data_IF_875391855127
#
_entry.id   IF_875391855127
#
_cell.length_a   1.000
_cell.length_b   1.000
_cell.length_c   1.000
_cell.angle_alpha   90.00
_cell.angle_beta   90.00
_cell.angle_gamma   90.00
#
_symmetry.space_group_name_H-M   'P 1'
#
loop_
_entity.id
_entity.type
_entity.pdbx_description
1 polymer ?
#
# COMPACT_ATOMS: atom_id res chain seq x y z
N UNK A 1 -24.82 25.63 -0.33
CA UNK A 1 -24.36 25.70 -1.92
C UNK A 1 -22.95 25.11 -2.23
N UNK A 2 -22.50 24.34 -1.58
CA UNK A 2 -20.98 24.01 -1.93
C UNK A 2 -20.88 22.79 -2.37
N UNK A 3 -21.97 21.87 -2.43
CA UNK A 3 -22.04 20.34 -2.63
C UNK A 3 -21.69 20.29 -4.33
N UNK A 4 -22.20 21.50 -5.10
CA UNK A 4 -21.91 20.88 -6.65
C UNK A 4 -20.34 21.40 -7.20
N UNK A 5 -19.82 22.18 -6.30
CA UNK A 5 -18.00 22.35 -7.00
C UNK A 5 -17.37 21.11 -6.51
N UNK A 6 -17.49 20.30 -5.80
CA UNK A 6 -16.71 18.89 -5.27
C UNK A 6 -17.06 18.15 -6.79
N UNK A 7 -18.14 17.88 -7.19
CA UNK A 7 -18.46 17.16 -8.30
C UNK A 7 -17.24 17.12 -9.83
N UNK A 8 -17.26 18.11 -9.91
CA UNK A 8 -16.58 18.48 -11.04
C UNK A 8 -15.08 18.45 -10.87
N UNK A 9 -14.31 18.42 -9.53
CA UNK A 9 -13.30 18.21 -9.85
C UNK A 9 -12.62 16.84 -9.45
N UNK A 10 -13.50 15.82 -9.01
CA UNK A 10 -13.53 14.63 -8.63
C UNK A 10 -13.46 14.30 -10.06
N UNK A 11 -14.43 14.10 -10.89
CA UNK A 11 -14.18 14.08 -12.08
C UNK A 11 -12.80 14.38 -13.52
N UNK A 12 -12.29 15.61 -13.01
CA UNK A 12 -11.29 15.87 -13.44
C UNK A 12 -10.05 14.98 -12.97
N UNK A 13 -9.82 14.72 -11.78
CA UNK A 13 -8.65 13.60 -11.39
C UNK A 13 -8.97 12.20 -12.15
N UNK A 14 -10.01 11.62 -12.34
CA UNK A 14 -10.20 9.98 -12.88
C UNK A 14 -9.37 10.32 -13.84
N UNK A 15 -9.69 11.47 -15.06
CA UNK A 15 -9.86 11.43 -16.09
C UNK A 15 -8.26 11.55 -16.66
N UNK A 16 -7.56 12.73 -15.70
CA UNK A 16 -5.40 12.11 -16.03
C UNK A 16 -5.15 11.52 -15.74
N UNK A 17 -5.57 10.58 -15.00
CA UNK A 17 -4.54 9.38 -14.61
C UNK A 17 -5.37 8.06 -15.47
N UNK A 18 -6.20 8.15 -16.53
CA UNK A 18 -6.42 6.97 -17.25
C UNK A 18 -5.79 6.98 -18.69
N UNK A 19 -5.06 8.38 -19.06
CA UNK A 19 -4.76 8.77 -19.74
C UNK A 19 -3.73 8.08 -21.09
N UNK A 20 -2.79 7.81 -19.80
CA UNK A 20 -1.25 7.09 -20.29
C UNK A 20 -0.99 5.52 -20.66
N UNK A 21 -2.47 4.48 -20.76
CA UNK A 21 -2.07 3.19 -20.27
C UNK A 21 -1.94 2.00 -21.38
N UNK A 22 -3.25 2.61 -22.46
CA UNK A 22 -4.27 2.01 -22.66
C UNK A 22 -3.51 1.79 -24.57
N UNK A 23 -2.87 1.04 -24.65
CA UNK A 23 -2.51 0.34 -26.05
C UNK A 23 -1.80 -0.96 -26.30
N UNK A 24 -2.69 -1.90 -26.44
CA UNK A 24 -2.33 -2.78 -27.11
C UNK A 24 -3.64 -4.17 -26.46
N UNK A 25 -3.96 -4.41 -27.73
CA UNK A 25 -5.39 -5.66 -27.52
C UNK A 25 -4.31 -6.99 -27.70
N UNK A 26 -4.65 -7.75 -26.33
CA UNK A 26 -3.85 -9.03 -25.96
C UNK A 26 -5.01 -9.99 -26.92
N UNK A 27 -4.08 -10.66 -27.65
CA UNK A 27 -4.84 -11.70 -29.03
C UNK A 27 -4.37 -13.09 -27.95
N UNK A 28 -5.76 -13.47 -27.76
CA UNK A 28 -5.64 -15.02 -27.10
C UNK A 28 -5.43 -16.23 -28.30
N UNK A 29 -4.28 -16.34 -28.06
CA UNK A 29 -4.00 -18.44 -28.59
C UNK A 29 -4.16 -19.32 -27.47
N UNK A 30 -5.37 -20.26 -27.43
CA UNK A 30 -5.15 -21.38 -26.78
C UNK A 30 -4.01 -22.12 -28.05
N UNK A 31 -2.98 -22.16 -26.75
CA UNK A 31 -1.93 -23.41 -26.61
C UNK A 31 -1.88 -24.40 -25.55
N UNK A 32 -2.45 -25.61 -26.59
CA UNK A 32 -2.06 -26.82 -26.20
C UNK A 32 -0.73 -27.60 -26.22
N UNK A 33 -0.10 -27.24 -24.80
CA UNK A 33 1.13 -27.68 -24.70
C UNK A 33 1.75 -27.39 -23.48
N UNK A 34 2.26 -27.94 -22.62
CA UNK A 34 3.08 -28.13 -21.18
C UNK A 34 4.50 -27.27 -21.46
N UNK A 35 4.44 -25.87 -21.75
CA UNK A 35 5.08 -24.80 -22.23
C UNK A 35 5.36 -23.85 -21.10
N UNK A 36 6.34 -23.77 -20.43
CA UNK A 36 5.81 -22.47 -19.14
C UNK A 36 5.54 -21.10 -20.15
N UNK A 37 4.61 -20.92 -19.22
CA UNK A 37 4.01 -19.50 -19.91
C UNK A 37 5.39 -18.43 -19.90
N UNK A 38 5.54 -17.86 -21.06
CA UNK A 38 6.36 -16.84 -21.60
C UNK A 38 6.05 -15.55 -20.49
N UNK A 39 7.04 -14.72 -19.33
CA UNK A 39 7.08 -13.67 -18.45
C UNK A 39 6.44 -12.96 -19.48
N UNK A 40 4.82 -11.86 -18.55
CA UNK A 40 4.31 -11.27 -18.71
C UNK A 40 3.71 -10.20 -17.58
N UNK A 41 3.17 -9.00 -17.89
CA UNK A 41 2.65 -8.66 -16.36
C UNK A 41 1.33 -8.77 -16.70
N UNK A 42 0.87 -9.18 -15.71
CA UNK A 42 -0.74 -10.26 -15.79
C UNK A 42 -1.44 -8.91 -14.73
N UNK A 43 -1.58 -8.29 -14.22
CA UNK A 43 -2.03 -7.14 -13.65
C UNK A 43 -1.40 -5.75 -13.32
N UNK A 44 -1.83 -4.53 -13.80
CA UNK A 44 -1.51 -3.51 -13.14
C UNK A 44 -2.56 -2.64 -12.07
N UNK A 45 -2.06 -1.92 -11.25
CA UNK A 45 -2.95 -0.98 -10.39
C UNK A 45 -2.34 0.71 -9.96
N UNK A 46 -2.79 1.39 -9.80
CA UNK A 46 -2.80 2.99 -9.46
C UNK A 46 -3.11 3.11 -7.86
N UNK A 47 -2.59 3.44 -6.85
CA UNK A 47 -3.72 4.05 -5.90
C UNK A 47 -2.90 5.17 -5.47
N UNK A 48 -3.60 6.13 -4.65
CA UNK A 48 -3.66 6.95 -4.65
C UNK A 48 -3.85 7.20 -2.83
N UNK A 49 -3.63 7.38 -1.82
CA UNK A 49 -3.78 7.68 -0.30
C UNK A 49 -3.49 9.33 -0.69
N UNK A 50 -4.41 9.89 0.56
CA UNK A 50 -4.85 10.87 0.95
C UNK A 50 -5.46 11.26 2.67
N UNK A 51 -5.34 12.48 2.77
CA UNK A 51 -6.23 13.01 4.62
C UNK A 51 -7.04 13.21 3.60
N UNK A 52 -7.77 14.09 2.56
CA UNK A 52 -8.99 14.67 2.04
C UNK A 52 -9.70 13.77 1.94
N UNK A 53 -9.57 12.02 1.61
CA UNK A 53 -10.63 11.08 1.07
C UNK A 53 -11.24 10.61 2.95
N UNK A 54 -10.64 10.97 4.13
CA UNK A 54 -11.34 10.78 5.27
C UNK A 54 -11.80 11.47 5.79
N UNK A 55 -11.50 13.32 5.66
CA UNK A 55 -12.28 14.38 6.47
C UNK A 55 -12.93 14.67 5.80
N UNK A 56 -12.82 14.98 4.41
CA UNK A 56 -13.47 15.66 3.26
C UNK A 56 -13.29 17.43 4.19
N UNK A 57 -12.15 17.55 4.93
CA UNK A 57 -11.82 19.24 5.42
C UNK A 57 -10.17 19.54 4.69
N UNK A 58 -10.02 20.30 4.32
CA UNK A 58 -8.63 20.82 3.59
C UNK A 58 -8.15 20.95 4.75
N UNK A 59 -7.36 19.70 5.07
CA UNK A 59 -6.08 19.50 6.47
C UNK A 59 -4.92 18.72 5.93
N UNK A 60 -4.06 19.11 4.60
CA UNK A 60 -2.91 18.78 4.58
C UNK A 60 -1.96 18.48 6.21
N UNK A 61 -2.01 17.10 6.75
CA UNK A 61 -0.89 16.99 8.02
C UNK A 61 -0.23 15.48 8.04
N UNK A 62 1.09 15.35 8.63
CA UNK A 62 1.37 13.90 9.38
C UNK A 62 1.50 13.38 7.85
N UNK A 63 0.82 11.95 7.30
CA UNK A 63 0.59 11.69 6.04
C UNK A 63 -0.68 12.53 5.07
N UNK A 64 0.39 13.18 3.97
CA UNK A 64 -0.63 13.93 3.34
C UNK A 64 -0.79 13.57 1.94
N UNK A 65 -0.98 12.78 1.68
CA UNK A 65 -0.31 12.10 0.34
C UNK A 65 0.51 10.64 0.05
N UNK A 66 -0.12 9.43 -0.86
CA UNK A 66 0.83 8.96 -1.11
C UNK A 66 0.22 8.60 -2.39
N UNK A 67 1.20 8.14 -3.96
CA UNK A 67 0.81 7.89 -4.74
C UNK A 67 1.96 6.28 -5.32
N UNK A 68 1.12 5.39 -6.21
CA UNK A 68 1.38 4.52 -6.31
C UNK A 68 1.41 3.88 -7.62
N UNK A 69 2.12 3.30 -8.57
CA UNK A 69 2.03 2.88 -9.75
C UNK A 69 2.96 1.55 -9.86
N UNK A 70 1.33 0.37 -10.17
CA UNK A 70 2.45 -0.91 -9.83
C UNK A 70 2.14 -1.77 -11.17
N UNK A 71 2.81 -3.00 -11.10
CA UNK A 71 2.77 -3.81 -12.11
C UNK A 71 2.71 -5.44 -11.16
N UNK A 72 2.49 -6.33 -11.48
CA UNK A 72 2.80 -7.75 -11.22
C UNK A 72 2.54 -8.52 -12.36
N UNK A 73 3.27 -9.84 -12.25
CA UNK A 73 3.78 -10.50 -13.57
C UNK A 73 2.62 -11.11 -13.39
N UNK A 74 2.12 -12.69 -14.43
CA UNK A 74 1.95 -14.03 -14.48
C UNK A 74 2.48 -14.79 -13.53
N UNK A 75 2.27 -16.09 -13.11
CA UNK A 75 3.17 -16.83 -12.41
C UNK A 75 4.29 -17.46 -13.37
N UNK A 76 5.57 -17.51 -12.39
CA UNK A 76 6.80 -17.58 -13.59
C UNK A 76 7.34 -18.77 -12.61
N UNK A 77 8.01 -19.25 -13.32
CA UNK A 77 8.95 -20.15 -12.77
C UNK A 77 10.30 -19.95 -11.98
N UNK A 78 10.62 -19.83 -11.29
CA UNK A 78 12.52 -19.40 -10.58
C UNK A 78 13.09 -20.31 -10.52
N UNK A 79 14.18 -20.20 -10.75
CA UNK A 79 15.64 -20.61 -10.67
C UNK A 79 16.69 -20.08 -9.72
N UNK A 80 17.45 -21.09 -9.65
CA UNK A 80 18.89 -20.15 -8.87
C UNK A 80 18.61 -19.98 -7.62
N UNK A 81 19.59 -18.98 -7.13
CA UNK A 81 19.48 -18.06 -6.09
C UNK A 81 18.01 -17.17 -6.22
N UNK A 82 17.24 -16.64 -6.89
CA UNK A 82 15.71 -16.14 -6.59
C UNK A 82 14.52 -17.40 -5.95
N UNK A 83 14.82 -18.52 -6.51
CA UNK A 83 14.14 -19.40 -6.06
C UNK A 83 14.50 -20.14 -4.78
N UNK A 84 15.96 -19.70 -4.48
CA UNK A 84 15.92 -20.11 -3.08
C UNK A 84 15.43 -19.12 -2.06
N UNK A 85 15.59 -17.94 -2.76
CA UNK A 85 15.39 -16.63 -1.59
C UNK A 85 13.59 -17.09 -1.71
N UNK A 86 12.90 -16.90 -2.89
CA UNK A 86 11.54 -17.21 -2.70
C UNK A 86 10.63 -18.93 -2.13
N UNK A 87 12.04 -19.36 -1.51
CA UNK A 87 11.53 -20.30 -0.94
C UNK A 87 11.98 -20.66 0.68
N UNK A 88 12.56 -19.35 0.82
CA UNK A 88 13.05 -19.00 2.20
C UNK A 88 12.06 -19.37 3.54
N UNK A 89 12.66 -20.64 4.38
CA UNK A 89 11.18 -21.20 5.04
C UNK A 89 11.50 -20.25 6.15
N UNK A 90 10.55 -19.11 6.83
CA UNK A 90 10.43 -18.43 8.18
C UNK A 90 9.71 -19.33 8.27
N UNK A 91 10.39 -19.34 10.05
CA UNK A 91 9.43 -20.46 11.24
C UNK A 91 8.10 -19.51 11.13
N UNK A 92 6.86 -20.60 11.26
CA UNK A 92 5.32 -20.56 11.59
C UNK A 92 4.73 -21.16 10.96
N UNK A 93 4.70 -22.31 10.98
CA UNK A 93 3.22 -23.26 10.21
C UNK A 93 3.80 -23.85 9.13
N UNK A 94 4.90 -24.37 8.53
CA UNK A 94 5.11 -24.54 7.37
C UNK A 94 5.55 -26.19 7.05
N UNK A 95 5.91 -26.77 8.03
CA UNK A 95 6.52 -27.85 7.81
C UNK A 95 5.76 -29.13 5.99
N UNK A 96 4.15 -28.55 5.80
CA UNK A 96 3.58 -29.62 5.15
C UNK A 96 3.41 -28.60 3.89
N UNK A 97 3.33 -27.82 3.30
CA UNK A 97 3.23 -26.79 2.64
C UNK A 97 4.41 -26.83 1.06
N UNK A 98 3.82 -26.55 0.18
CA UNK A 98 4.35 -26.59 -0.96
C UNK A 98 4.37 -24.86 -1.74
N UNK A 99 5.42 -24.46 -2.27
CA UNK A 99 5.39 -23.57 -3.51
C UNK A 99 4.42 -23.56 -4.64
N UNK A 100 3.31 -22.89 -4.66
CA UNK A 100 2.53 -23.12 -5.41
C UNK A 100 2.42 -22.35 -6.77
N UNK A 101 2.84 -20.85 -6.88
CA UNK A 101 3.39 -19.98 -8.05
C UNK A 101 4.26 -19.05 -6.91
N UNK A 102 5.01 -18.57 -8.30
CA UNK A 102 5.79 -17.28 -7.93
C UNK A 102 5.44 -16.16 -9.08
N UNK A 103 5.93 -15.05 -8.55
CA UNK A 103 5.18 -13.70 -8.94
C UNK A 103 5.83 -12.60 -8.62
N UNK A 104 6.79 -11.76 -9.75
CA UNK A 104 7.24 -10.72 -9.77
C UNK A 104 6.80 -8.93 -9.48
N UNK A 105 6.78 -8.32 -8.64
CA UNK A 105 5.91 -7.25 -9.04
C UNK A 105 7.18 -6.30 -8.92
N UNK A 106 6.83 -4.87 -9.92
CA UNK A 106 7.51 -4.05 -9.42
C UNK A 106 6.69 -2.74 -9.07
N UNK A 107 6.95 -1.47 -8.34
CA UNK A 107 6.15 -0.46 -8.40
C UNK A 107 7.11 1.02 -8.11
N UNK A 108 6.44 2.21 -8.50
CA UNK A 108 6.69 3.41 -8.57
C UNK A 108 5.70 3.98 -7.34
N UNK A 109 6.53 4.85 -6.16
CA UNK A 109 5.75 4.94 -5.11
C UNK A 109 6.13 6.56 -4.93
N UNK A 110 5.45 7.41 -4.39
CA UNK A 110 5.50 8.81 -3.78
C UNK A 110 4.73 8.66 -2.56
N UNK A 111 5.73 9.35 -1.61
CA UNK A 111 5.07 9.73 -0.28
C UNK A 111 5.48 10.96 0.34
N UNK A 112 4.48 11.77 0.65
CA UNK A 112 4.98 13.01 1.65
C UNK A 112 4.02 13.19 2.70
N UNK A 113 5.01 13.53 3.95
CA UNK A 113 4.83 13.49 4.90
C UNK A 113 4.54 15.69 5.49
N UNK A 114 4.22 16.07 6.18
CA UNK A 114 4.03 17.43 6.25
C UNK A 114 3.21 17.65 8.05
N UNK A 115 4.39 18.48 8.47
CA UNK A 115 3.45 19.00 9.99
C UNK A 115 1.76 19.06 9.73
N UNK A 116 1.54 19.34 10.97
CA UNK A 116 0.01 20.03 10.97
C UNK A 116 -0.16 21.14 10.74
N UNK A 117 0.72 22.35 11.22
CA UNK A 117 0.57 23.78 10.08
C UNK A 117 1.63 23.63 8.95
N UNK A 118 0.83 23.65 7.95
CA UNK A 118 1.52 23.64 6.61
C UNK A 118 1.35 25.35 5.98
N UNK A 119 1.01 26.03 6.65
CA UNK A 119 0.90 27.87 6.44
C UNK A 119 2.91 28.16 7.19
N UNK A 120 3.34 27.65 7.85
CA UNK A 120 4.04 28.01 8.93
C UNK A 120 5.33 28.16 7.63
N UNK A 121 6.54 29.38 7.72
CA UNK A 121 7.64 29.43 7.13
C UNK A 121 8.80 28.81 8.00
N UNK A 122 8.66 28.82 9.36
CA UNK A 122 9.51 28.38 10.55
C UNK A 122 9.47 27.49 10.75
N UNK A 123 10.29 26.67 11.40
CA UNK A 123 10.32 25.13 11.92
C UNK A 123 9.82 24.95 12.82
N UNK A 124 8.92 24.05 12.36
CA UNK A 124 7.88 23.45 13.79
C UNK A 124 8.87 22.38 14.84
N UNK A 125 9.14 22.97 15.67
CA UNK A 125 10.25 22.33 16.47
C UNK A 125 9.30 20.76 17.26
N UNK A 126 8.19 21.53 17.79
CA UNK A 126 7.00 19.97 18.17
C UNK A 126 6.35 19.39 17.22
N UNK A 127 7.01 19.24 15.99
CA UNK A 127 5.80 18.96 14.88
C UNK A 127 6.59 17.84 14.01
N UNK A 128 6.11 16.87 13.17
CA UNK A 128 7.38 16.10 12.25
C UNK A 128 7.61 17.07 11.19
N UNK A 129 9.12 16.84 10.57
CA UNK A 129 9.71 17.29 9.51
C UNK A 129 8.72 17.14 7.97
N UNK A 130 8.51 18.17 7.51
CA UNK A 130 8.51 17.84 6.07
C UNK A 130 9.55 16.70 5.51
N UNK A 131 8.72 16.23 4.54
CA UNK A 131 9.81 14.95 4.08
C UNK A 131 8.81 14.42 2.64
N UNK A 132 9.69 14.04 1.58
CA UNK A 132 8.90 13.35 0.56
C UNK A 132 9.57 12.35 0.34
N UNK A 133 9.19 10.60 -0.17
CA UNK A 133 9.45 9.52 -0.37
C UNK A 133 9.54 9.12 -1.92
N UNK A 134 10.77 9.28 -2.71
CA UNK A 134 10.47 8.54 -3.97
C UNK A 134 10.87 7.46 -4.56
N UNK A 135 10.19 6.32 -4.29
CA UNK A 135 11.58 4.95 -4.69
C UNK A 135 10.67 4.30 -5.87
N UNK A 136 11.54 3.28 -6.15
CA UNK A 136 10.81 1.79 -7.01
C UNK A 136 11.09 0.58 -5.83
N UNK A 137 9.95 -0.19 -6.07
CA UNK A 137 9.59 -1.51 -4.97
C UNK A 137 9.89 -2.84 -6.26
N UNK A 138 10.39 -3.56 -5.74
CA UNK A 138 10.87 -4.75 -6.25
C UNK A 138 10.34 -5.99 -5.21
N UNK A 139 9.28 -6.76 -5.97
CA UNK A 139 8.49 -7.69 -4.88
C UNK A 139 8.61 -9.25 -5.17
N UNK A 140 9.16 -9.71 -4.85
CA UNK A 140 8.80 -11.29 -4.84
C UNK A 140 7.56 -11.70 -3.67
N UNK A 141 6.69 -12.12 -4.64
CA UNK A 141 5.58 -12.86 -4.57
C UNK A 141 5.60 -14.59 -4.18
N UNK A 142 5.01 -14.98 -3.61
CA UNK A 142 5.42 -16.56 -3.39
C UNK A 142 3.66 -17.33 -2.95
N UNK A 143 3.05 -17.69 -3.35
CA UNK A 143 1.77 -18.33 -2.88
C UNK A 143 2.13 -19.49 -2.46
N UNK A 144 1.75 -19.90 -1.51
CA UNK A 144 1.90 -21.03 -0.51
C UNK A 144 0.24 -22.04 -0.74
N UNK A 145 0.14 -23.57 -1.21
CA UNK A 145 -0.43 -24.47 -0.72
C UNK A 145 -0.20 -25.04 0.94
N UNK A 146 -1.19 -25.11 1.56
CA UNK A 146 -1.07 -26.13 2.91
C UNK A 146 -1.72 -27.42 2.62
N UNK A 147 -1.28 -28.62 2.81
CA UNK A 147 -2.29 -29.90 2.28
C UNK A 147 -3.70 -29.72 3.12
N UNK A 148 -3.73 -28.95 4.63
CA UNK A 148 -5.23 -28.41 5.02
C UNK A 148 -5.35 -27.18 3.47
N UNK A 149 -7.17 -27.20 4.05
CA UNK A 149 -7.75 -26.25 2.31
C UNK A 149 -7.28 -24.44 3.02
N UNK A 150 -5.94 -24.02 3.47
CA UNK A 150 -5.52 -22.71 3.69
C UNK A 150 -4.17 -22.57 2.72
N UNK A 151 -4.27 -21.39 2.02
CA UNK A 151 -3.51 -20.55 1.05
C UNK A 151 -2.35 -19.61 2.48
N UNK A 152 -1.71 -19.29 2.14
CA UNK A 152 -0.63 -18.04 2.52
C UNK A 152 0.35 -17.49 1.39
N UNK A 153 0.87 -16.76 1.54
CA UNK A 153 1.41 -15.38 0.73
C UNK A 153 2.45 -15.00 1.47
N UNK A 154 3.85 -15.22 1.07
CA UNK A 154 4.65 -14.56 1.13
C UNK A 154 5.36 -13.59 0.27
N UNK A 155 5.45 -12.24 0.53
CA UNK A 155 5.95 -11.03 -0.02
C UNK A 155 7.44 -10.66 0.74
N UNK A 156 8.60 -11.32 -0.48
CA UNK A 156 9.88 -10.10 0.05
C UNK A 156 9.44 -8.56 -0.80
N UNK A 157 9.98 -7.21 -0.22
CA UNK A 157 9.83 -6.08 -1.04
C UNK A 157 11.31 -5.58 -0.97
N UNK A 158 11.39 -5.10 -1.86
CA UNK A 158 13.04 -4.05 -1.79
C UNK A 158 12.58 -2.62 -2.41
N UNK A 159 12.87 -2.16 -1.79
CA UNK A 159 12.48 -0.35 -1.80
C UNK A 159 13.55 0.20 -1.49
N UNK A 160 14.25 0.67 -3.12
CA UNK A 160 14.88 1.56 -3.53
C UNK A 160 14.81 2.79 -3.90
N UNK A 161 15.23 4.22 -3.43
CA UNK A 161 14.75 5.35 -3.92
C UNK A 161 15.75 6.60 -2.96
N UNK A 162 14.99 8.24 -3.00
CA UNK A 162 15.39 8.82 -2.20
C UNK A 162 14.67 9.44 -1.08
N UNK A 163 15.00 10.01 -0.24
CA UNK A 163 14.23 11.08 0.47
C UNK A 163 14.91 12.09 0.56
N UNK A 164 13.64 13.63 0.82
CA UNK A 164 14.42 14.75 0.39
C UNK A 164 13.62 15.70 -0.23
N UNK A 165 14.81 16.98 -0.94
CA UNK A 165 14.24 17.58 -1.48
C UNK A 165 13.89 16.68 -3.34
N UNK A 166 15.04 16.26 -3.63
CA UNK A 166 15.69 15.17 -4.65
C UNK A 166 13.98 14.19 -4.97
N UNK A 167 13.36 14.05 -3.60
CA UNK A 167 12.09 13.39 -3.96
C UNK A 167 10.89 14.16 -4.72
N UNK A 168 10.98 15.50 -4.67
CA UNK A 168 10.28 16.95 -5.14
C UNK A 168 8.89 16.64 -4.53
N UNK A 169 8.35 16.68 -2.87
CA UNK A 169 7.65 16.71 -2.52
C UNK A 169 7.00 17.86 -2.13
N UNK A 170 7.52 19.52 -2.56
CA UNK A 170 7.18 20.73 -2.73
C UNK A 170 6.22 20.62 -4.35
N UNK A 171 7.03 20.58 -4.97
CA UNK A 171 6.41 20.34 -6.82
C UNK A 171 5.86 19.47 -6.55
N UNK A 172 5.57 18.26 -6.39
CA UNK A 172 4.37 17.54 -6.10
C UNK A 172 2.85 18.14 -5.38
N UNK A 173 3.27 19.07 -4.32
CA UNK A 173 1.71 18.91 -3.12
C UNK A 173 1.64 20.97 -3.32
N UNK A 174 2.26 21.03 -3.99
CA UNK A 174 2.27 22.69 -4.28
C UNK A 174 1.05 22.87 -5.92
N UNK A 175 1.82 22.05 -6.83
CA UNK A 175 1.22 22.33 -7.61
C UNK A 175 -0.51 21.31 -7.85
N UNK A 176 -0.31 20.06 -7.05
CA UNK A 176 -1.71 20.03 -6.55
C UNK A 176 -2.73 20.69 -5.91
N UNK A 177 -2.18 21.75 -5.26
CA UNK A 177 -2.90 22.16 -4.19
C UNK A 177 -3.53 23.79 -5.27
N UNK A 178 -2.28 24.13 -6.50
CA UNK A 178 -3.01 25.20 -7.56
C UNK A 178 -3.83 24.39 -8.34
N UNK A 179 -3.90 23.03 -8.43
CA UNK A 179 -4.94 22.66 -9.14
C UNK A 179 -6.47 22.30 -8.56
N UNK A 180 -6.65 22.46 -7.37
CA UNK A 180 -7.20 22.15 -6.28
C UNK A 180 -7.87 22.83 -6.05
N UNK A 181 -7.27 24.33 -5.62
CA UNK A 181 -7.56 25.57 -5.47
C UNK A 181 -7.40 25.77 -3.86
N UNK A 182 -6.45 24.59 -3.12
CA UNK A 182 -5.98 24.98 -1.85
C UNK A 182 -4.75 26.29 -1.87
N UNK A 183 -4.66 26.28 -0.41
CA UNK A 183 -3.48 26.84 -0.21
C UNK A 183 -2.13 26.30 -0.45
N UNK A 184 -1.31 26.78 -0.66
CA UNK A 184 0.67 26.43 -0.87
C UNK A 184 1.00 25.85 0.68
N UNK A 185 1.90 24.82 1.00
CA UNK A 185 2.58 24.58 1.87
C UNK A 185 3.71 25.33 1.95
N UNK A 186 3.71 25.88 3.17
CA UNK A 186 5.20 27.23 2.85
C UNK A 186 6.30 26.46 3.43
N UNK A 187 6.40 25.49 4.67
CA UNK A 187 7.70 25.26 5.52
C UNK A 187 8.50 24.09 4.42
N UNK A 188 8.54 24.11 3.19
CA UNK A 188 9.45 23.25 2.82
C UNK A 188 11.06 23.39 2.49
N UNK A 189 11.14 24.40 3.12
CA UNK A 189 12.53 24.68 3.29
C UNK A 189 13.25 24.37 4.49
N UNK A 190 12.08 23.62 5.51
CA UNK A 190 12.28 23.15 6.49
C UNK A 190 12.40 21.64 6.55
N UNK A 191 12.72 20.68 5.09
CA UNK A 191 12.32 19.65 5.12
C UNK A 191 13.21 18.68 5.33
N UNK A 192 13.39 17.30 5.51
CA UNK A 192 14.94 16.45 5.53
C UNK A 192 15.60 16.49 4.27
N UNK A 193 17.18 16.77 4.52
CA UNK A 193 18.03 16.37 3.67
C UNK A 193 18.06 15.28 2.89
N UNK A 194 18.34 15.88 1.65
CA UNK A 194 18.43 14.72 1.02
C UNK A 194 19.17 13.26 1.18
N UNK A 195 18.80 12.17 1.36
CA UNK A 195 19.25 10.59 1.40
C UNK A 195 18.60 9.85 0.88
N UNK A 196 19.49 8.75 -0.01
CA UNK A 196 19.19 7.06 -0.55
C UNK A 196 18.68 6.86 0.53
N UNK A 197 17.38 6.10 0.32
CA UNK A 197 16.55 4.99 0.85
C UNK A 197 16.44 3.66 0.38
N UNK A 198 16.53 2.94 1.57
CA UNK A 198 16.82 0.95 1.29
C UNK A 198 15.80 0.72 2.59
N UNK A 199 14.99 -0.08 1.82
CA UNK A 199 14.04 -1.09 3.06
C UNK A 199 13.70 -2.33 2.01
N UNK A 200 14.13 -2.94 3.18
CA UNK A 200 13.71 -5.07 3.11
C UNK A 200 12.43 -5.01 3.47
N UNK A 201 11.44 -5.34 3.18
CA UNK A 201 10.03 -5.62 3.73
C UNK A 201 9.85 -7.15 3.52
N UNK A 202 9.66 -8.34 4.98
CA UNK A 202 9.08 -9.70 4.62
C UNK A 202 7.76 -9.54 5.31
N UNK A 203 6.81 -10.01 4.40
CA UNK A 203 5.56 -9.98 4.87
C UNK A 203 4.62 -11.91 5.03
N UNK A 204 4.02 -12.03 5.66
CA UNK A 204 3.16 -12.89 5.35
C UNK A 204 1.73 -13.05 5.86
N UNK A 205 0.89 -13.65 4.72
CA UNK A 205 -0.85 -13.54 5.39
C UNK A 205 -1.00 -15.13 5.33
N UNK A 206 -2.10 -15.39 6.29
CA UNK A 206 -2.80 -16.53 5.60
C UNK A 206 -4.29 -15.94 5.68
N UNK A 207 -4.68 -16.55 4.33
CA UNK A 207 -6.08 -16.99 4.33
C UNK A 207 -6.34 -18.53 4.39
N UNK A 208 -7.05 -18.48 5.25
CA UNK A 208 -7.46 -20.06 5.90
C UNK A 208 -8.83 -20.32 5.90
N UNK A 209 -9.96 -21.04 5.29
CA UNK A 209 -11.39 -20.67 5.43
C UNK A 209 -11.22 -21.38 6.95
N UNK A 210 -10.89 -21.59 7.84
CA UNK A 210 -10.76 -22.29 9.09
C UNK A 210 -10.80 -20.78 10.68
N UNK A 211 -10.23 -19.83 9.69
CA UNK A 211 -10.36 -18.39 10.59
C UNK A 211 -11.63 -18.01 10.98
N UNK A 212 -12.70 -18.17 10.00
CA UNK A 212 -13.62 -17.47 10.43
C UNK A 212 -14.62 -18.23 10.44
N UNK A 213 -16.26 -17.95 10.62
CA UNK A 213 -17.50 -18.46 10.38
C UNK A 213 -17.51 -18.56 9.09
N UNK A 214 -18.34 -19.64 8.11
CA UNK A 214 -17.74 -19.32 6.87
C UNK A 214 -19.21 -18.44 6.10
N UNK A 215 -20.18 -18.40 6.93
CA UNK A 215 -21.49 -17.55 6.78
C UNK A 215 -21.98 -16.61 7.50
N UNK A 216 -22.31 -15.71 7.17
CA UNK A 216 -23.06 -14.94 7.99
C UNK A 216 -24.36 -14.05 7.37
N UNK A 217 -25.48 -14.42 7.77
CA UNK A 217 -27.05 -13.95 7.21
C UNK A 217 -26.65 -14.28 5.19
N UNK A 218 -26.32 -15.34 5.16
CA UNK A 218 -26.21 -15.75 3.32
C UNK A 218 -25.10 -15.44 2.99
N UNK A 219 -24.01 -14.43 3.86
CA UNK A 219 -22.91 -14.08 3.21
C UNK A 219 -22.08 -14.75 3.19
N UNK A 220 -20.35 -14.72 2.53
CA UNK A 220 -19.30 -15.39 3.26
C UNK A 220 -18.52 -14.09 4.32
N UNK A 221 -17.60 -15.16 4.74
CA UNK A 221 -16.95 -14.15 6.34
C UNK A 221 -16.06 -15.10 6.20
N UNK A 222 -14.93 -14.48 5.85
CA UNK A 222 -13.23 -14.95 6.08
C UNK A 222 -12.59 -13.85 6.97
N UNK A 223 -11.35 -14.35 7.38
CA UNK A 223 -9.92 -13.61 8.15
C UNK A 223 -9.07 -13.80 7.35
N UNK A 224 -8.20 -13.13 7.29
CA UNK A 224 -6.71 -12.78 6.74
C UNK A 224 -6.16 -11.96 7.44
N UNK A 225 -5.18 -13.05 8.79
CA UNK A 225 -4.30 -12.48 9.35
C UNK A 225 -2.99 -12.08 9.14
N UNK A 226 -1.99 -11.58 9.06
CA UNK A 226 -0.44 -11.02 8.27
C UNK A 226 0.35 -10.86 9.62
N UNK A 227 1.70 -11.09 9.78
CA UNK A 227 3.08 -10.46 10.19
C UNK A 227 4.10 -9.59 9.07
N UNK A 228 4.60 -8.80 9.99
CA UNK A 228 5.37 -8.08 9.05
C UNK A 228 6.68 -7.74 9.63
N UNK A 229 7.51 -7.68 8.72
CA UNK A 229 8.94 -7.01 9.60
C UNK A 229 9.63 -6.21 8.11
N UNK A 230 10.18 -5.01 8.71
CA UNK A 230 11.17 -4.46 7.58
C UNK A 230 11.79 -3.65 8.47
N UNK A 231 13.00 -3.59 7.89
CA UNK A 231 14.26 -3.08 7.69
C UNK A 231 14.91 -2.13 7.12
N UNK A 232 15.29 -1.19 7.31
CA UNK A 232 16.06 0.05 6.93
C UNK A 232 16.57 1.46 6.86
N UNK A 233 16.92 2.11 6.22
CA UNK A 233 17.08 3.56 7.05
C UNK A 233 15.89 4.52 6.97
N UNK A 234 15.32 4.11 5.66
CA UNK A 234 13.35 5.15 5.68
C UNK A 234 12.73 3.91 6.97
N UNK A 235 12.67 3.04 7.01
CA UNK A 235 11.71 3.17 8.26
C UNK A 235 12.55 1.03 8.62
N UNK A 236 12.30 1.07 9.89
CA UNK A 236 12.46 -0.37 10.55
C UNK A 236 11.49 -0.22 11.61
N UNK A 237 10.40 -1.45 11.51
CA UNK A 237 9.59 -2.13 12.35
C UNK A 237 8.64 -3.47 12.63
N UNK A 238 8.56 -4.29 13.09
CA UNK A 238 8.12 -5.03 13.37
C UNK A 238 6.50 -5.54 13.43
N UNK A 239 5.52 -5.87 12.40
CA UNK A 239 3.89 -5.45 13.37
C UNK A 239 3.23 -6.73 12.56
N UNK A 240 1.95 -6.55 13.11
CA UNK A 240 0.93 -7.89 12.34
C UNK A 240 -0.64 -7.43 12.40
N UNK A 241 -1.26 -8.09 11.68
CA UNK A 241 -2.65 -7.71 12.55
C UNK A 241 -3.64 -8.64 11.68
N UNK A 242 -4.87 -8.10 11.03
CA UNK A 242 -5.77 -8.79 9.80
C UNK A 242 -6.73 -8.14 9.46
N UNK A 243 -7.24 -8.73 8.51
CA UNK A 243 -8.80 -8.10 7.79
C UNK A 243 -9.50 -9.24 8.06
N UNK A 244 -10.83 -8.79 8.10
CA UNK A 244 -11.98 -9.65 8.10
C UNK A 244 -13.08 -9.29 6.97
N UNK A 245 -13.19 -10.20 5.68
CA UNK A 245 -14.17 -9.71 4.79
C UNK A 245 -15.21 -9.98 5.00
N UNK A 246 -16.04 -9.54 4.25
CA UNK A 246 -17.56 -9.88 4.80
C UNK A 246 -18.47 -9.68 2.81
N UNK A 247 -19.19 -10.56 2.16
CA UNK A 247 -19.32 -10.02 0.62
C UNK A 247 -20.33 -11.97 0.13
N UNK A 248 -20.50 -11.09 -0.60
CA UNK A 248 -21.59 -12.60 -1.73
C UNK A 248 -20.78 -13.66 -1.84
N UNK A 249 -19.83 -13.75 -2.41
CA UNK A 249 -18.78 -14.63 -2.77
C UNK A 249 -17.01 -13.96 -2.49
N UNK A 250 -16.33 -14.36 -1.59
CA UNK A 250 -15.08 -13.91 -1.51
C UNK A 250 -13.98 -14.59 -2.20
N UNK A 251 -13.49 -13.51 -2.84
CA UNK A 251 -12.07 -14.53 -3.43
C UNK A 251 -10.87 -15.05 -2.76
N UNK A 252 -10.48 -15.76 -3.41
CA UNK A 252 -9.40 -16.16 -2.83
C UNK A 252 -8.13 -15.02 -3.14
N UNK A 253 -7.99 -13.87 -2.46
CA UNK A 253 -7.61 -13.14 -2.45
C UNK A 253 -6.78 -12.83 -0.99
N UNK A 254 -6.17 -11.89 -1.53
CA UNK A 254 -5.35 -11.55 0.55
C UNK A 254 -5.55 -9.94 0.48
N UNK A 255 -6.91 -9.60 0.16
CA UNK A 255 -7.24 -8.24 0.36
C UNK A 255 -6.60 -7.29 -0.43
N UNK A 256 -6.71 -5.63 -0.16
CA UNK A 256 -6.61 -4.42 -0.73
C UNK A 256 -4.63 -4.65 0.09
N UNK A 257 -3.84 -3.73 -1.10
CA UNK A 257 -2.69 -3.06 -0.75
C UNK A 257 -2.66 -1.86 -0.47
N UNK A 258 -1.73 -1.60 0.58
CA UNK A 258 -1.22 -0.02 0.79
C UNK A 258 -0.25 0.13 0.27
N UNK A 259 -0.22 1.57 0.69
CA UNK A 259 1.59 2.53 0.25
C UNK A 259 2.18 2.62 1.79
N UNK A 260 1.74 3.26 2.49
CA UNK A 260 2.14 3.37 3.98
C UNK A 260 1.40 2.82 5.37
N UNK A 261 2.02 1.95 6.30
CA UNK A 261 2.90 0.82 5.54
C UNK A 261 2.80 0.38 4.52
N UNK A 262 3.59 -0.42 3.02
CA UNK A 262 3.52 -1.36 2.29
C UNK A 262 2.82 -2.50 2.42
N UNK A 263 1.62 -2.59 2.99
CA UNK A 263 1.62 -3.64 3.68
C UNK A 263 0.35 -4.38 3.35
N UNK A 264 0.11 -5.52 2.94
CA UNK A 264 -1.01 -6.54 2.81
C UNK A 264 -0.93 -6.73 1.36
N UNK A 265 -1.83 -7.43 1.19
CA UNK A 265 -3.01 -7.50 -0.40
C UNK A 265 -2.22 -7.83 -1.34
N UNK A 266 -3.04 -8.50 -2.31
CA UNK A 266 -2.54 -8.56 -3.46
C UNK A 266 -2.85 -7.56 -4.50
N UNK A 267 -2.04 -7.10 -5.76
CA UNK A 267 -2.34 -7.12 -7.26
C UNK A 267 -3.30 -7.93 -7.88
N UNK A 268 -3.01 -9.12 -7.34
CA UNK A 268 -3.80 -10.16 -8.25
C UNK A 268 -5.01 -10.51 -7.75
N UNK A 269 -5.82 -10.34 -8.75
CA UNK A 269 -7.50 -10.85 -8.03
C UNK A 269 -7.73 -11.26 -9.33
N UNK A 270 -8.94 -12.32 -9.19
CA UNK A 270 -9.94 -13.69 -9.88
C UNK A 270 -10.62 -12.35 -11.26
N UNK A 271 -10.45 -12.24 -11.93
CA UNK A 271 -11.26 -12.04 -13.12
C UNK A 271 -13.08 -13.04 -13.18
N UNK A 272 -13.71 -12.17 -13.51
CA UNK A 272 -15.15 -12.39 -13.62
C UNK A 272 -15.93 -11.68 -14.48
N UNK A 273 -16.68 -12.43 -15.39
CA UNK A 273 -17.61 -11.37 -15.61
C UNK A 273 -18.87 -11.05 -14.82
N UNK A 274 -18.61 -11.87 -13.81
CA UNK A 274 -20.13 -11.30 -12.66
C UNK A 274 -19.64 -10.13 -11.73
N UNK A 275 -20.49 -9.45 -11.28
CA UNK A 275 -19.97 -8.19 -10.33
C UNK A 275 -19.96 -8.78 -9.34
N UNK A 276 -19.01 -8.68 -8.65
CA UNK A 276 -18.64 -8.90 -6.64
C UNK A 276 -18.24 -8.05 -6.08
N UNK A 277 -18.52 -7.96 -4.83
CA UNK A 277 -17.94 -6.98 -3.70
C UNK A 277 -17.82 -7.78 -2.04
N UNK A 278 -16.83 -7.02 -1.77
CA UNK A 278 -16.60 -7.27 -0.55
C UNK A 278 -16.34 -5.51 0.48
N UNK A 279 -17.29 -6.16 1.74
CA UNK A 279 -16.45 -5.35 2.77
C UNK A 279 -15.62 -6.15 3.46
N UNK A 280 -14.39 -4.85 4.33
CA UNK A 280 -13.89 -5.80 5.01
C UNK A 280 -13.51 -4.05 6.53
N UNK A 281 -13.40 -5.01 7.56
CA UNK A 281 -12.78 -4.49 8.50
C UNK A 281 -11.36 -4.91 9.03
N UNK A 282 -10.18 -4.57 9.76
CA UNK A 282 -8.93 -4.53 9.95
C UNK A 282 -8.10 -4.06 10.88
N UNK A 283 -7.49 -4.45 11.69
CA UNK A 283 -6.30 -4.02 12.99
C UNK A 283 -5.35 -4.46 12.44
N UNK A 284 -4.07 -3.35 12.20
CA UNK A 284 -3.04 -3.56 12.39
C UNK A 284 -2.12 -3.08 13.78
N UNK A 285 -1.05 -3.24 14.31
CA UNK A 285 0.20 -2.68 15.41
C UNK A 285 1.36 -2.85 14.88
N UNK A 286 1.80 -2.37 15.15
CA UNK A 286 3.45 -2.16 15.03
C UNK A 286 4.61 -1.41 16.06
N UNK A 287 5.66 -2.37 15.85
CA UNK A 287 6.67 -2.11 17.24
C UNK A 287 7.40 -1.34 16.38
N UNK A 288 8.28 0.23 16.17
CA UNK A 288 8.53 1.05 15.25
C UNK A 288 9.69 0.94 15.95
N UNK A 289 10.93 0.64 15.19
CA UNK A 289 12.48 0.91 15.05
C UNK A 289 12.88 2.11 15.04
N UNK A 290 12.63 2.61 13.48
CA UNK A 290 13.03 3.42 13.33
C UNK A 290 11.86 4.12 11.78
N UNK A 291 12.03 5.32 12.28
CA UNK A 291 11.05 6.19 10.94
C UNK A 291 11.66 7.69 10.57
N UNK A 292 12.52 7.66 9.11
CA UNK A 292 13.27 8.68 8.77
C UNK A 292 12.38 10.20 9.26
N UNK A 293 10.95 9.91 8.72
CA UNK A 293 9.85 11.18 8.81
C UNK A 293 9.65 11.97 10.25
N UNK A 294 10.27 10.97 11.24
CA UNK A 294 10.21 11.35 13.00
C UNK A 294 11.35 11.66 13.49
N UNK A 295 12.41 10.18 13.17
CA UNK A 295 13.83 10.66 13.60
C UNK A 295 14.95 10.97 12.84
N UNK A 296 14.30 11.93 11.73
CA UNK A 296 15.40 12.42 11.37
C UNK A 296 16.03 11.85 10.40
N UNK A 297 17.20 12.76 9.20
CA UNK A 297 17.95 12.02 8.38
C UNK A 297 18.83 10.90 9.32
N UNK A 298 19.32 10.06 8.67
CA UNK A 298 20.49 9.32 9.48
C UNK A 298 21.69 9.62 8.95
N UNK A 299 22.62 10.11 7.71
CA UNK A 299 23.22 10.25 7.40
C UNK A 299 23.72 11.98 7.62
N UNK A 300 23.10 12.50 8.00
CA UNK A 300 23.05 14.26 8.22
C UNK A 300 22.01 14.30 9.65
N UNK A 301 22.56 15.60 10.21
CA UNK A 301 21.93 16.23 10.95
C UNK A 301 20.31 16.87 10.40
N UNK A 302 18.99 16.59 11.22
CA UNK A 302 17.63 17.15 10.21
C UNK A 302 16.84 17.40 11.91
N UNK A 303 15.78 17.88 11.53
CA UNK A 303 14.90 17.92 12.44
C UNK A 303 14.15 16.39 12.88
N UNK A 304 13.68 16.58 14.10
CA UNK A 304 13.55 15.24 14.09
C UNK A 304 12.04 15.19 15.35
N UNK A 305 11.04 14.18 15.94
CA UNK A 305 10.55 14.33 17.48
C UNK A 305 10.87 12.83 17.68
N UNK A 306 10.17 13.46 19.09
CA UNK A 306 10.29 11.68 19.94
C UNK A 306 8.99 11.10 19.47
N UNK A 307 9.19 9.98 18.72
CA UNK A 307 8.39 8.87 18.58
C UNK A 307 7.83 8.21 19.02
N UNK A 308 6.56 7.44 19.08
CA UNK A 308 5.99 6.44 19.58
C UNK A 308 6.29 5.00 19.19
N UNK A 309 7.06 4.34 19.94
CA UNK A 309 7.10 3.09 19.60
C UNK A 309 6.33 2.12 19.10
N UNK A 310 5.12 2.48 19.66
CA UNK A 310 4.03 1.53 19.42
C UNK A 310 2.75 2.33 18.58
N UNK A 311 2.10 1.84 17.50
CA UNK A 311 1.31 2.63 16.62
C UNK A 311 0.23 1.32 15.97
N UNK A 312 -0.69 2.16 16.27
CA UNK A 312 -1.67 1.11 15.47
C UNK A 312 -2.69 1.91 14.48
N UNK A 313 -3.40 0.88 13.53
CA UNK A 313 -4.26 1.28 12.31
C UNK A 313 -5.46 0.36 12.43
N UNK A 314 -6.55 1.25 12.85
CA UNK A 314 -8.16 0.61 12.66
C UNK A 314 -8.00 1.17 11.03
N UNK A 315 -9.03 -0.40 9.95
CA UNK A 315 -9.22 -0.10 8.85
C UNK A 315 -10.36 -0.83 8.57
N UNK A 316 -11.16 0.03 7.59
CA UNK A 316 -12.60 -0.30 7.06
C UNK A 316 -12.29 0.09 5.93
N UNK A 317 -13.33 -0.74 4.59
CA UNK A 317 -13.35 -0.67 3.19
C UNK A 317 -14.32 -1.58 2.87
N UNK A 318 -13.89 -1.22 1.47
CA UNK A 318 -15.38 -1.69 0.77
C UNK A 318 -13.85 -2.26 -0.99
N UNK A 319 -14.05 -2.86 -1.20
CA UNK A 319 -14.16 -3.85 -2.69
C UNK A 319 -15.27 -4.05 -3.38
N UNK A 320 -14.81 -3.70 -4.89
CA UNK A 320 -15.81 -4.19 -6.24
C UNK A 320 -14.91 -4.41 -7.08
N UNK A 321 -15.32 -5.88 -7.56
CA UNK A 321 -14.70 -6.52 -8.77
C UNK A 321 -15.84 -6.81 -9.98
N UNK A 322 -15.22 -5.88 -11.60
CA UNK A 322 -16.19 -6.32 -11.95
C UNK A 322 -15.15 -6.78 -13.76
N UNK A 323 -15.41 -8.03 -14.18
CA UNK A 323 -14.54 -8.09 -15.55
C UNK A 323 -12.85 -8.05 -15.21
N UNK A 324 -12.35 -7.21 -15.55
CA UNK A 324 -10.98 -7.17 -15.30
C UNK A 324 -9.99 -6.05 -14.76
N UNK A 325 -11.64 -5.25 -14.03
CA UNK A 325 -11.22 -4.07 -13.02
C UNK A 325 -11.76 -4.32 -11.69
N UNK A 326 -10.84 -3.78 -10.64
CA UNK A 326 -11.02 -4.26 -9.51
C UNK A 326 -10.81 -2.46 -8.44
N UNK A 327 -11.75 -2.38 -8.21
CA UNK A 327 -11.61 -0.68 -7.42
C UNK A 327 -11.77 -1.44 -5.98
N UNK A 328 -10.70 -0.36 -5.23
CA UNK A 328 -11.10 -0.11 -3.56
C UNK A 328 -10.87 1.14 -2.85
N UNK A 329 -11.26 1.07 -1.83
CA UNK A 329 -11.68 2.26 -1.03
C UNK A 329 -10.98 1.31 0.60
N UNK A 330 -10.21 2.54 0.86
CA UNK A 330 -9.90 1.76 2.15
C UNK A 330 -9.63 3.54 3.45
N UNK A 331 -10.61 3.38 4.27
CA UNK A 331 -10.56 4.27 5.61
C UNK A 331 -9.49 3.93 6.21
N UNK A 332 -8.31 4.61 6.84
CA UNK A 332 -7.64 4.44 7.65
C UNK A 332 -7.73 5.25 9.18
N UNK A 333 -7.54 4.80 10.08
CA UNK A 333 -7.52 5.50 11.28
C UNK A 333 -6.47 5.13 12.23
N UNK A 334 -5.05 5.81 12.40
CA UNK A 334 -3.51 5.60 12.79
C UNK A 334 -3.82 6.60 14.22
N UNK A 335 -3.28 5.59 15.51
CA UNK A 335 -3.04 6.29 16.69
C UNK A 335 -2.14 7.40 16.33
N UNK A 336 -1.47 8.05 17.27
CA UNK A 336 -0.63 9.10 17.41
C UNK A 336 1.26 8.61 17.08
N UNK A 337 1.93 9.05 16.36
CA UNK A 337 3.06 8.29 16.16
C UNK A 337 4.17 9.28 17.03
N UNK A 338 3.76 10.20 17.12
CA UNK A 338 5.08 10.69 18.41
C UNK A 338 3.82 11.94 19.39
N UNK A 339 5.15 11.71 20.20
CA UNK A 339 4.84 12.66 21.61
C UNK A 339 3.53 13.32 21.54
N UNK A 340 4.41 14.49 20.95
CA UNK A 340 3.58 16.06 20.51
C UNK A 340 2.56 16.27 20.08
N UNK A 341 2.10 15.00 19.07
CA UNK A 341 1.07 14.85 18.56
C UNK A 341 -0.30 15.27 18.88
N UNK A 342 -1.18 16.44 19.00
CA UNK A 342 -2.01 16.43 18.93
C UNK A 342 -3.68 15.37 19.05
N UNK A 343 -3.35 14.97 18.12
CA UNK A 343 -4.92 13.89 17.39
C UNK A 343 -3.99 13.31 17.05
N UNK A 344 -5.06 11.79 16.28
CA UNK A 344 -4.94 10.39 15.47
C UNK A 344 -4.96 10.99 14.53
N UNK A 345 -4.43 9.96 13.56
CA UNK A 345 -4.80 10.53 12.11
C UNK A 345 -5.71 9.77 11.28
N UNK A 346 -6.07 10.53 10.66
CA UNK A 346 -7.06 9.67 9.40
C UNK A 346 -6.54 9.75 7.70
N UNK A 347 -6.88 8.65 7.01
CA UNK A 347 -6.32 9.06 5.56
C UNK A 347 -7.41 8.41 4.87
N UNK A 348 -7.56 8.60 4.20
CA UNK A 348 -8.31 7.24 2.72
C UNK A 348 -7.78 6.63 1.59
N UNK A 349 -8.04 5.51 1.18
CA UNK A 349 -7.01 5.01 -0.12
C UNK A 349 -8.01 4.44 -0.94
N UNK A 350 -7.60 4.80 -2.51
CA UNK A 350 -8.43 4.53 -3.46
C UNK A 350 -7.41 3.86 -4.30
N UNK A 351 -7.40 2.70 -4.70
CA UNK A 351 -7.14 1.76 -5.70
C UNK A 351 -7.98 1.49 -7.32
N UNK A 352 -7.38 1.52 -8.04
CA UNK A 352 -7.72 0.95 -9.06
C UNK A 352 -6.81 0.22 -10.08
N UNK A 353 -6.81 -1.19 -9.79
CA UNK A 353 -6.46 -2.12 -10.56
C UNK A 353 -7.11 -3.21 -11.92
N UNK A 354 -6.16 -3.68 -12.48
CA UNK A 354 -6.52 -4.10 -13.96
C UNK A 354 -5.93 -5.68 -13.94
N UNK A 355 -6.54 -6.21 -14.81
CA UNK A 355 -6.09 -7.77 -15.30
C UNK A 355 -5.85 -7.91 -16.44
N UNK A 356 -5.17 -8.00 -17.14
CA UNK A 356 -4.22 -7.68 -18.95
C UNK A 356 -4.50 -9.07 -19.29
#
# INVERSE_FOLDING_TARGET
>A
MPLFFFSRQMTRFAAFLVFSFFTTPAVYAEETGTSEKPFRWAFGAVQVENDLFANFANTDRHYTNGLQASLLSNPIALSGWLGEVATIRVPFGLADSAPAEHRIGLALSHSIFTPDDTSSTALLTNDRPYGAWAHITLTLQTLWKSRGNGTFQDQWKIDVGVVGPAAGGKFVQNNWHKLIGADEANGWSNQLHNEPGLNVTFERAWNSPDLAPSQLAGFEVNGIPYAVAALGNVQTYLGGGGIVRFGPDLPDDFGPTRINPGVGGSEAFIVSDAFNWYLFAGVEARVVGRDIFLDGNLFNDSHSVDKRHFVSDLRLGAVATWQNARLSFTHVYRTKEYSTQTKADQFGSLALGFAF
#
